data_IF_686490941939
#
_entry.id   IF_686490941939
#
_cell.length_a   1.000
_cell.length_b   1.000
_cell.length_c   1.000
_cell.angle_alpha   90.00
_cell.angle_beta   90.00
_cell.angle_gamma   90.00
#
_symmetry.space_group_name_H-M   'P 1'
#
loop_
_entity.id
_entity.type
_entity.pdbx_description
1 polymer ?
#
# COMPACT_ATOMS: atom_id res chain seq x y z
N UNK A 1 -10.37 21.22 -8.34
CA UNK A 1 -10.17 19.86 -8.38
C UNK A 1 -10.85 19.02 -7.70
N UNK A 2 -11.77 18.64 -7.96
CA UNK A 2 -12.99 17.83 -7.41
C UNK A 2 -12.53 16.52 -7.23
N UNK A 3 -12.39 16.03 -5.74
CA UNK A 3 -12.16 14.46 -5.17
C UNK A 3 -13.80 13.96 -5.65
N UNK A 4 -13.65 12.77 -6.44
CA UNK A 4 -14.81 11.67 -6.06
C UNK A 4 -15.21 10.93 -4.96
N UNK A 5 -15.41 11.48 -4.12
CA UNK A 5 -15.45 10.63 -2.80
C UNK A 5 -16.83 9.56 -2.89
N UNK A 6 -16.67 8.29 -3.26
CA UNK A 6 -17.31 7.47 -3.35
C UNK A 6 -18.00 6.70 -2.42
N UNK A 7 -18.96 7.22 -1.67
CA UNK A 7 -19.78 6.65 -0.23
C UNK A 7 -19.64 5.37 -0.17
N UNK A 8 -18.66 4.59 1.10
CA UNK A 8 -18.60 2.92 0.89
C UNK A 8 -19.75 2.60 1.41
N UNK A 9 -20.85 1.95 0.80
CA UNK A 9 -21.86 1.17 1.59
C UNK A 9 -21.59 -0.14 2.36
N UNK A 10 -21.80 0.19 3.86
CA UNK A 10 -21.92 -1.10 5.16
C UNK A 10 -20.43 -0.21 5.79
N UNK A 11 -19.98 0.83 5.50
CA UNK A 11 -19.26 1.04 6.64
C UNK A 11 -19.67 2.24 7.48
N UNK A 12 -19.63 2.50 8.43
CA UNK A 12 -19.98 4.04 8.62
C UNK A 12 -19.60 4.67 10.19
N UNK A 13 -19.01 5.67 10.15
CA UNK A 13 -18.27 6.39 11.11
C UNK A 13 -19.40 6.48 12.31
N UNK A 14 -19.05 6.55 13.12
CA UNK A 14 -19.53 6.79 14.52
C UNK A 14 -20.40 7.99 14.82
N UNK A 15 -20.05 9.16 14.22
CA UNK A 15 -20.76 10.40 13.98
C UNK A 15 -21.51 10.83 12.88
N UNK A 16 -21.86 9.99 12.62
CA UNK A 16 -23.02 10.34 11.03
C UNK A 16 -22.69 10.39 10.15
N UNK A 17 -20.99 10.62 9.69
CA UNK A 17 -19.99 10.19 8.73
C UNK A 17 -20.17 9.18 8.07
N UNK A 18 -19.79 9.48 6.63
CA UNK A 18 -19.33 8.17 5.67
C UNK A 18 -17.85 8.10 5.78
N UNK A 19 -17.36 7.17 5.60
CA UNK A 19 -16.23 6.72 5.38
C UNK A 19 -16.11 6.97 3.63
N UNK A 20 -14.98 7.67 2.96
CA UNK A 20 -14.92 8.18 2.03
C UNK A 20 -13.92 7.40 1.62
N UNK A 21 -13.88 6.64 0.16
CA UNK A 21 -12.93 5.89 -0.38
C UNK A 21 -12.17 6.99 -1.18
N UNK A 22 -11.22 7.12 -0.68
CA UNK A 22 -9.89 7.72 -1.08
C UNK A 22 -9.36 7.63 -2.69
N UNK A 23 -8.89 5.91 -2.79
CA UNK A 23 -8.68 5.32 -3.77
C UNK A 23 -9.19 4.14 -4.16
N UNK A 24 -9.35 3.55 -4.68
CA UNK A 24 -9.54 2.13 -5.89
C UNK A 24 -8.73 1.63 -6.21
N UNK A 25 -8.70 0.56 -5.74
CA UNK A 25 -7.53 -0.37 -6.35
C UNK A 25 -8.46 -1.81 -7.51
N UNK A 26 -7.55 -2.08 -7.86
CA UNK A 26 -8.45 -2.83 -9.31
C UNK A 26 -7.81 -4.71 -8.63
N UNK A 27 -9.06 -5.16 -8.26
CA UNK A 27 -8.54 -6.58 -7.76
C UNK A 27 -8.45 -7.54 -8.80
N UNK A 28 -8.70 -7.27 -9.60
CA UNK A 28 -8.55 -8.31 -10.94
C UNK A 28 -6.72 -8.20 -11.43
N UNK A 29 -6.48 -7.24 -11.16
CA UNK A 29 -5.07 -6.73 -11.25
C UNK A 29 -3.75 -7.36 -9.76
N UNK A 30 -4.49 -8.00 -8.79
CA UNK A 30 -4.17 -8.61 -7.87
C UNK A 30 -3.74 -7.40 -6.39
N UNK A 31 -4.50 -5.64 -7.39
CA UNK A 31 -4.09 -4.93 -6.43
C UNK A 31 -4.79 -5.18 -4.74
N UNK A 32 -4.49 -6.07 -3.82
CA UNK A 32 -5.20 -6.21 -2.83
C UNK A 32 -4.21 -5.44 -1.42
N UNK A 33 -4.91 -4.33 -1.15
CA UNK A 33 -4.33 -3.00 0.08
C UNK A 33 -4.34 -4.44 1.34
N UNK A 34 -2.72 -4.17 1.80
CA UNK A 34 -2.68 -5.41 3.41
C UNK A 34 -2.49 -3.73 4.25
N UNK A 35 -1.03 -3.67 4.23
CA UNK A 35 -0.73 -2.39 4.70
C UNK A 35 -0.73 -1.12 4.74
N UNK A 36 -0.49 -0.17 5.67
CA UNK A 36 -0.92 1.08 5.13
C UNK A 36 0.18 1.77 6.61
N UNK A 37 0.75 2.96 5.75
CA UNK A 37 1.44 3.69 6.68
C UNK A 37 1.78 5.41 6.26
N UNK A 38 1.96 6.30 6.89
CA UNK A 38 1.66 7.88 6.25
C UNK A 38 3.10 8.87 6.58
N UNK A 39 3.66 9.45 5.74
CA UNK A 39 4.51 10.34 6.01
C UNK A 39 4.42 11.80 6.80
N UNK A 40 5.13 12.67 7.12
CA UNK A 40 4.50 13.40 7.51
C UNK A 40 3.71 14.63 6.64
N UNK A 41 3.95 14.77 5.26
CA UNK A 41 3.48 15.51 4.08
C UNK A 41 2.19 14.67 4.46
N UNK A 42 1.89 13.57 4.30
CA UNK A 42 0.53 12.89 4.39
C UNK A 42 0.41 12.24 3.17
N UNK A 43 1.44 11.67 2.55
CA UNK A 43 1.94 10.87 1.70
C UNK A 43 1.65 9.34 2.04
N UNK A 44 0.75 8.49 1.75
CA UNK A 44 0.02 7.28 1.77
C UNK A 44 0.96 6.02 1.21
N UNK A 45 1.57 5.05 2.17
CA UNK A 45 2.12 4.21 1.57
C UNK A 45 1.75 3.07 1.83
N UNK A 46 1.23 2.16 0.77
CA UNK A 46 0.23 1.08 0.78
C UNK A 46 1.07 -0.18 0.00
N UNK A 47 1.12 -1.46 0.93
CA UNK A 47 1.52 -2.49 0.45
C UNK A 47 0.44 -3.42 -0.04
N UNK A 48 0.82 -3.75 -1.32
CA UNK A 48 -0.49 -4.46 -2.41
C UNK A 48 -0.08 -6.19 -2.28
N UNK A 49 -1.17 -6.91 -1.96
CA UNK A 49 -0.85 -8.60 -2.71
C UNK A 49 -1.64 -9.15 -2.16
N UNK A 50 -1.86 -10.47 -3.24
CA UNK A 50 -3.06 -11.34 -2.18
C UNK A 50 -2.84 -12.02 -0.77
N UNK A 51 -3.75 -12.19 -0.70
CA UNK A 51 -4.33 -13.12 1.05
C UNK A 51 -3.56 -14.06 0.92
N UNK A 52 -2.16 -13.95 2.66
CA UNK A 52 -1.77 -14.82 2.70
C UNK A 52 -0.21 -14.68 2.86
N UNK A 53 0.11 -13.58 1.46
CA UNK A 53 1.43 -12.95 1.70
C UNK A 53 2.15 -14.89 1.15
N UNK A 54 1.94 -15.44 0.32
CA UNK A 54 2.52 -16.40 -0.12
C UNK A 54 2.26 -16.93 -1.68
N UNK A 55 3.77 -16.79 -2.59
CA UNK A 55 3.27 -17.29 -4.02
C UNK A 55 1.62 -17.10 -4.53
N UNK A 56 1.98 -16.02 -5.10
CA UNK A 56 0.61 -16.12 -5.98
C UNK A 56 0.70 -14.90 -7.35
N UNK A 57 1.26 -14.05 -7.70
CA UNK A 57 1.30 -13.46 -8.67
C UNK A 57 1.27 -12.22 -8.67
N UNK A 58 1.43 -11.07 -7.65
CA UNK A 58 1.98 -9.46 -7.70
C UNK A 58 1.88 -9.30 -6.14
N UNK A 59 2.81 -8.58 -6.31
CA UNK A 59 3.70 -7.70 -4.73
C UNK A 59 4.02 -6.39 -5.01
N UNK A 60 3.25 -5.48 -4.38
CA UNK A 60 3.52 -3.70 -4.70
C UNK A 60 3.49 -3.05 -3.46
N UNK A 61 4.78 -1.98 -3.43
CA UNK A 61 4.78 -1.10 -2.34
C UNK A 61 4.16 0.42 -3.65
N UNK A 62 2.90 0.92 -3.33
CA UNK A 62 2.75 2.30 -3.76
C UNK A 62 3.08 3.26 -2.35
N UNK A 63 3.23 4.57 -3.19
CA UNK A 63 2.95 5.76 -2.83
C UNK A 63 1.76 6.09 -3.06
N UNK A 64 0.84 7.00 -2.73
CA UNK A 64 0.20 7.40 -3.07
C UNK A 64 -0.04 8.99 -2.39
N UNK A 65 -0.18 10.11 -3.09
CA UNK A 65 -0.72 11.95 -2.32
C UNK A 65 -1.48 11.83 -1.37
N UNK A 66 -1.37 12.78 -0.58
CA UNK A 66 -2.65 12.79 0.52
C UNK A 66 -4.13 12.98 0.06
N UNK A 67 -4.15 13.34 -1.29
CA UNK A 67 -5.54 13.62 -2.16
C UNK A 67 -5.74 12.43 -2.72
N UNK A 68 -4.95 11.77 -3.05
CA UNK A 68 -5.20 10.20 -4.10
C UNK A 68 -5.00 10.54 -5.40
N UNK A 69 -4.39 11.83 -5.67
CA UNK A 69 -4.39 12.13 -7.12
C UNK A 69 -3.63 11.35 -8.24
N UNK A 70 -2.14 11.15 -7.28
CA UNK A 70 -1.32 10.81 -7.70
C UNK A 70 -0.54 9.75 -7.36
N UNK A 71 -0.06 8.58 -8.01
CA UNK A 71 0.33 7.12 -7.31
C UNK A 71 1.51 6.23 -7.85
N UNK A 72 2.23 6.34 -7.17
CA UNK A 72 3.93 6.06 -7.45
C UNK A 72 4.25 4.54 -6.83
N UNK A 73 4.46 3.68 -7.97
CA UNK A 73 4.88 2.77 -7.86
C UNK A 73 6.31 2.47 -7.42
N UNK A 74 6.65 2.44 -5.82
CA UNK A 74 8.13 2.38 -5.24
C UNK A 74 8.85 0.92 -5.42
N UNK A 75 8.02 -0.19 -5.46
CA UNK A 75 8.14 -1.14 -5.67
C UNK A 75 7.31 -2.26 -5.90
N UNK A 76 8.19 -3.32 -6.85
CA UNK A 76 7.10 -4.40 -7.81
C UNK A 76 7.47 -5.50 -7.72
N UNK A 77 7.04 -6.88 -7.12
CA UNK A 77 7.54 -8.15 -7.03
C UNK A 77 6.10 -8.66 -8.11
N UNK A 78 6.85 -9.19 -9.51
CA UNK A 78 5.31 -9.64 -10.67
C UNK A 78 5.23 -11.02 -10.46
N UNK A 79 5.95 -11.58 -9.69
CA UNK A 79 5.83 -13.19 -9.37
C UNK A 79 6.55 -13.58 -8.13
N UNK A 80 6.02 -12.55 -7.32
CA UNK A 80 6.83 -12.76 -5.29
C UNK A 80 5.74 -13.02 -4.39
N UNK A 81 6.34 -13.08 -3.83
CA UNK A 81 5.49 -13.00 -2.07
C UNK A 81 5.05 -11.41 -2.02
N UNK A 82 4.13 -11.07 -1.15
CA UNK A 82 3.50 -9.95 -1.03
C UNK A 82 4.10 -9.29 0.30
N UNK A 83 4.14 -8.63 -0.07
CA UNK A 83 5.29 -7.15 0.97
C UNK A 83 4.02 -7.07 1.88
N UNK A 84 3.98 -7.22 3.37
CA UNK A 84 2.93 -7.05 4.67
C UNK A 84 3.43 -5.25 4.86
N UNK A 85 3.18 -5.52 6.01
CA UNK A 85 3.03 -4.62 7.14
C UNK A 85 4.37 -3.35 6.26
N UNK A 86 4.10 -2.25 6.50
CA UNK A 86 4.82 -0.86 5.96
C UNK A 86 4.73 0.15 7.24
N UNK A 87 6.44 0.72 7.25
CA UNK A 87 6.26 2.19 7.72
C UNK A 87 7.35 2.98 7.25
N UNK A 88 6.96 4.31 7.32
CA UNK A 88 7.74 5.16 6.46
C UNK A 88 8.55 6.34 7.99
N UNK A 89 9.80 6.39 7.78
CA UNK A 89 10.67 7.31 8.73
C UNK A 89 10.68 8.56 8.69
N UNK A 90 11.55 9.59 9.39
CA UNK A 90 11.25 11.12 9.70
C UNK A 90 12.21 11.90 8.45
N UNK A 91 13.24 10.90 7.78
CA UNK A 91 13.71 10.98 6.84
C UNK A 91 13.23 10.93 5.25
N UNK A 92 11.98 10.21 5.21
CA UNK A 92 11.57 9.59 4.17
C UNK A 92 12.21 8.02 3.45
N UNK A 93 12.06 7.39 4.87
CA UNK A 93 12.95 6.01 4.40
C UNK A 93 11.51 4.99 4.57
N UNK A 94 11.35 4.26 3.47
CA UNK A 94 10.22 3.36 3.53
C UNK A 94 10.52 1.96 3.97
N UNK A 95 10.20 1.40 5.10
CA UNK A 95 10.53 -0.08 5.49
C UNK A 95 9.06 -0.75 4.83
N UNK A 96 9.58 -2.06 5.01
CA UNK A 96 8.29 -2.91 4.81
C UNK A 96 8.84 -4.69 5.00
N UNK A 97 8.06 -5.20 5.77
CA UNK A 97 8.05 -6.35 5.61
C UNK A 97 7.93 -7.53 4.67
N UNK A 98 8.68 -8.89 4.22
CA UNK A 98 8.52 -9.46 3.18
C UNK A 98 8.38 -10.81 3.75
N UNK A 99 7.47 -11.68 4.32
CA UNK A 99 7.28 -12.99 5.38
C UNK A 99 7.77 -13.90 4.46
N UNK A 100 7.77 -14.16 3.27
CA UNK A 100 8.34 -15.34 2.22
C UNK A 100 8.86 -16.61 2.92
N UNK A 101 7.33 -17.16 3.34
CA UNK A 101 7.54 -18.46 4.39
C UNK A 101 7.84 -19.67 3.17
N UNK A 102 8.99 -20.46 3.68
CA UNK A 102 9.56 -21.65 3.00
C UNK A 102 10.66 -20.87 2.27
N UNK A 103 10.48 -19.55 1.37
CA UNK A 103 11.14 -18.86 0.57
C UNK A 103 12.88 -18.11 1.32
N UNK A 104 13.67 -17.73 0.49
CA UNK A 104 15.23 -17.26 0.70
C UNK A 104 14.98 -15.45 0.87
N UNK A 105 13.65 -15.13 0.40
CA UNK A 105 13.81 -12.95 0.27
C UNK A 105 13.24 -12.87 1.73
N UNK A 106 12.72 -13.63 2.44
CA UNK A 106 12.33 -13.31 3.67
C UNK A 106 12.75 -12.25 4.84
N UNK A 107 12.55 -11.07 4.79
CA UNK A 107 13.12 -9.93 5.44
C UNK A 107 12.05 -8.50 5.90
N UNK A 108 12.93 -8.02 6.24
CA UNK A 108 12.71 -6.81 6.40
C UNK A 108 13.66 -5.47 5.38
N UNK A 109 12.96 -4.77 4.63
CA UNK A 109 13.34 -4.32 2.93
C UNK A 109 13.61 -3.18 3.26
N UNK A 110 14.16 -1.74 3.00
CA UNK A 110 13.89 -0.38 2.40
C UNK A 110 13.80 0.26 1.64
N UNK A 111 13.32 1.42 1.06
CA UNK A 111 13.78 1.96 -0.01
C UNK A 111 13.14 3.86 -0.07
N UNK A 112 14.35 4.37 -0.13
CA UNK A 112 13.80 5.92 -0.56
C UNK A 112 12.56 6.09 -0.87
N UNK A 113 11.21 7.42 -0.29
CA UNK A 113 10.48 7.56 -0.57
C UNK A 113 9.91 8.43 -2.25
N UNK A 114 10.94 7.65 -3.43
CA UNK A 114 11.21 8.30 -4.86
C UNK A 114 11.49 7.01 -5.34
N UNK A 115 11.73 5.65 -4.84
CA UNK A 115 11.57 4.43 -5.06
C UNK A 115 13.36 4.05 -5.39
N UNK A 116 14.37 5.07 -4.64
CA UNK A 116 15.63 4.91 -4.94
C UNK A 116 16.15 3.76 -3.59
N UNK A 117 17.47 3.34 -4.15
CA UNK A 117 18.41 2.01 -2.84
C UNK A 117 19.06 2.85 -2.51
#
# INVERSE_FOLDING_TARGET
MFAFAVAVFGIQAKSNGQPEMLIAFNAAQLELPEGISIDKPGNLYVSLGPPGFVGGGYGALWKISPDGSEVTELVEYPAGPAPAGVVVDASGNVYFALPDPGGTMGGVYHVSDDGST
#
